data_IF_986500237484
#
_entry.id   IF_986500237484
#
_cell.length_a   1.000
_cell.length_b   1.000
_cell.length_c   1.000
_cell.angle_alpha   90.00
_cell.angle_beta   90.00
_cell.angle_gamma   90.00
#
_symmetry.space_group_name_H-M   'P 1'
#
loop_
_entity.id
_entity.type
_entity.pdbx_description
1 polymer ?
#
# COMPACT_ATOMS: atom_id res chain seq x y z
N UNK A 1 19.25 9.39 24.01
CA UNK A 1 18.15 10.73 23.83
C UNK A 1 16.61 10.42 23.13
N UNK A 2 17.22 9.05 21.29
CA UNK A 2 16.64 8.66 21.03
C UNK A 2 15.31 7.80 21.84
N UNK A 3 16.50 6.76 22.73
CA UNK A 3 15.74 6.10 23.24
C UNK A 3 14.43 6.41 24.30
N UNK A 4 14.43 7.23 24.80
CA UNK A 4 13.10 8.20 25.64
C UNK A 4 12.18 8.28 24.54
N UNK A 5 12.47 9.18 23.37
CA UNK A 5 11.59 8.84 22.38
C UNK A 5 10.78 7.42 22.10
N UNK A 6 11.74 6.94 21.70
CA UNK A 6 10.86 5.24 21.51
C UNK A 6 10.00 5.21 22.35
N UNK A 7 10.56 4.91 23.69
CA UNK A 7 9.36 4.58 24.75
C UNK A 7 8.53 5.28 25.45
N UNK A 8 8.70 6.31 24.69
CA UNK A 8 7.08 7.56 24.82
C UNK A 8 6.22 7.46 24.14
N UNK A 9 6.49 6.43 22.94
CA UNK A 9 5.71 6.25 21.58
C UNK A 9 5.00 4.24 21.71
N UNK A 10 6.32 3.89 22.49
CA UNK A 10 6.17 2.42 23.01
C UNK A 10 4.94 2.34 24.21
N UNK A 11 5.31 3.31 24.96
CA UNK A 11 4.70 3.32 26.67
C UNK A 11 3.13 3.69 26.57
N UNK A 12 2.73 4.54 25.28
CA UNK A 12 1.30 4.85 24.85
C UNK A 12 0.24 4.33 24.26
N UNK A 13 0.59 3.04 24.03
CA UNK A 13 -0.25 1.97 23.56
C UNK A 13 0.11 0.78 24.22
N UNK A 14 -0.69 0.16 25.17
CA UNK A 14 -0.31 -1.58 25.42
C UNK A 14 -0.77 -2.63 24.66
N UNK A 15 0.11 -3.41 24.14
CA UNK A 15 -0.41 -4.14 23.08
C UNK A 15 -1.28 -5.63 23.64
N UNK A 16 -1.59 -5.38 24.99
CA UNK A 16 -2.03 -6.35 25.71
C UNK A 16 -3.88 -5.16 26.29
N UNK A 17 -4.05 -4.29 25.43
CA UNK A 17 -5.17 -3.77 26.17
C UNK A 17 -6.67 -4.61 25.44
N UNK A 18 -7.31 -4.38 26.57
CA UNK A 18 -8.79 -4.94 25.86
C UNK A 18 -9.42 -3.59 25.87
N UNK A 19 -10.11 -4.12 24.91
CA UNK A 19 -11.18 -3.19 24.66
C UNK A 19 -12.31 -3.22 24.66
N UNK A 20 -13.08 -1.54 25.44
CA UNK A 20 -14.50 -1.75 25.75
C UNK A 20 -15.40 -2.42 25.19
N UNK A 21 -15.38 -2.66 24.17
CA UNK A 21 -16.50 -3.31 23.19
C UNK A 21 -15.38 -5.40 23.06
N UNK A 22 -15.95 -6.07 24.32
CA UNK A 22 -15.26 -7.25 23.77
C UNK A 22 -14.91 -8.32 22.78
N UNK A 23 -16.26 -7.70 21.65
CA UNK A 23 -16.98 -8.28 20.74
C UNK A 23 -16.10 -7.65 19.19
N UNK A 24 -15.42 -7.97 18.39
CA UNK A 24 -14.65 -8.17 17.01
C UNK A 24 -16.08 -7.75 15.92
N UNK A 25 -16.24 -6.65 15.59
CA UNK A 25 -18.12 -6.47 14.66
C UNK A 25 -17.42 -7.53 13.38
N UNK A 26 -19.10 -8.52 12.85
CA UNK A 26 -18.58 -8.84 11.89
C UNK A 26 -18.84 -7.67 10.74
N UNK A 27 -18.11 -7.81 9.57
CA UNK A 27 -17.90 -6.79 8.40
C UNK A 27 -16.92 -6.00 8.41
N UNK A 28 -15.76 -6.35 6.91
CA UNK A 28 -14.90 -6.00 6.79
C UNK A 28 -13.85 -4.56 7.47
N UNK A 29 -14.77 -3.46 6.89
CA UNK A 29 -14.83 -2.02 7.23
C UNK A 29 -15.28 -2.00 8.58
N UNK A 30 -16.10 -2.35 9.64
CA UNK A 30 -15.93 -2.64 11.02
C UNK A 30 -14.82 -3.16 12.12
N UNK A 31 -14.77 -4.24 11.08
CA UNK A 31 -13.52 -4.93 11.62
C UNK A 31 -12.36 -3.97 11.60
N UNK A 32 -11.78 -3.43 10.56
CA UNK A 32 -10.66 -2.24 10.64
C UNK A 32 -11.13 -1.05 11.32
N UNK A 33 -12.00 -0.44 11.14
CA UNK A 33 -12.42 0.58 12.37
C UNK A 33 -12.26 -0.06 13.76
N UNK A 34 -12.86 -1.16 14.23
CA UNK A 34 -12.55 -1.09 15.47
C UNK A 34 -11.44 -1.27 16.11
N UNK A 35 -10.57 -1.80 15.36
CA UNK A 35 -8.63 -1.56 15.59
C UNK A 35 -7.91 -0.41 15.64
N UNK A 36 -8.05 -0.04 14.00
CA UNK A 36 -7.97 1.38 13.67
C UNK A 36 -8.15 3.19 14.70
N UNK A 37 -8.99 2.84 15.32
CA UNK A 37 -10.08 3.70 16.41
C UNK A 37 -9.24 3.86 17.75
N UNK A 38 -8.93 2.84 17.82
CA UNK A 38 -7.90 2.56 19.26
C UNK A 38 -6.98 3.37 19.15
N UNK A 39 -6.21 3.64 17.48
CA UNK A 39 -4.68 4.15 17.05
C UNK A 39 -4.83 5.80 16.78
N UNK A 40 -6.52 6.38 16.66
CA UNK A 40 -6.72 7.51 15.65
C UNK A 40 -5.74 8.54 15.81
N UNK A 41 -5.19 8.86 17.28
CA UNK A 41 -4.17 9.78 17.35
C UNK A 41 -3.10 9.67 16.54
N UNK A 42 -2.40 8.66 16.39
CA UNK A 42 -1.03 8.27 15.63
C UNK A 42 -1.60 7.82 13.92
N UNK A 43 -2.92 7.89 13.79
CA UNK A 43 -2.89 7.59 12.60
C UNK A 43 -3.34 9.43 11.70
N UNK A 44 -3.94 9.94 12.55
CA UNK A 44 -4.05 11.33 11.89
C UNK A 44 -2.52 12.20 12.10
N UNK A 45 -1.97 12.24 12.81
CA UNK A 45 -0.54 12.56 13.15
C UNK A 45 0.11 11.78 11.61
N UNK A 46 -0.24 10.82 11.18
CA UNK A 46 0.91 10.34 10.45
C UNK A 46 -0.04 10.92 8.90
N UNK A 47 -1.22 10.88 8.83
CA UNK A 47 -1.90 11.13 7.63
C UNK A 47 -1.49 13.01 7.43
N UNK A 48 -0.98 13.56 8.26
CA UNK A 48 -1.05 15.05 8.60
C UNK A 48 0.39 15.01 7.63
N UNK A 49 1.38 14.22 8.26
CA UNK A 49 3.01 13.72 7.75
C UNK A 49 2.59 13.76 6.37
N UNK A 50 2.40 12.40 5.88
CA UNK A 50 2.39 12.06 4.27
C UNK A 50 1.88 13.13 3.41
N UNK A 51 0.74 13.60 4.22
CA UNK A 51 0.33 14.88 3.51
C UNK A 51 1.44 16.05 3.08
N UNK A 52 2.24 16.48 4.32
CA UNK A 52 2.99 17.39 3.90
C UNK A 52 4.21 16.66 3.13
N UNK A 53 4.66 15.35 3.36
CA UNK A 53 5.99 14.72 2.50
C UNK A 53 5.26 15.13 0.71
N UNK A 54 4.02 14.62 0.36
CA UNK A 54 3.51 15.09 -0.69
C UNK A 54 3.07 16.03 -1.02
N UNK A 55 3.20 17.25 -0.89
CA UNK A 55 3.07 18.75 -1.27
C UNK A 55 4.73 19.20 -1.54
N UNK A 56 5.84 18.63 -0.19
CA UNK A 56 6.76 18.84 -0.69
C UNK A 56 7.56 18.54 -1.42
N UNK A 57 6.76 16.93 -1.91
CA UNK A 57 7.45 16.41 -3.25
C UNK A 57 6.65 17.11 -4.67
N UNK A 58 5.66 17.39 -4.60
CA UNK A 58 4.68 18.81 -5.46
C UNK A 58 5.38 19.77 -5.70
N UNK A 59 6.12 20.47 -4.45
CA UNK A 59 6.81 21.70 -5.15
C UNK A 59 8.13 21.23 -5.47
N UNK A 60 8.63 20.34 -6.00
CA UNK A 60 9.66 20.04 -6.54
C UNK A 60 10.01 20.54 -8.34
N UNK A 61 8.63 19.90 -8.65
CA UNK A 61 8.37 20.08 -10.29
C UNK A 61 8.30 22.05 -10.19
N UNK A 62 7.51 22.69 -9.29
CA UNK A 62 7.49 23.93 -9.28
C UNK A 62 9.05 25.14 -9.32
N UNK A 63 9.96 24.26 -8.25
CA UNK A 63 11.32 24.95 -8.43
C UNK A 63 11.87 24.89 -9.03
N UNK A 64 11.58 23.44 -9.80
CA UNK A 64 12.59 23.82 -10.90
C UNK A 64 11.83 24.20 -12.20
N UNK A 65 10.59 24.82 -12.73
CA UNK A 65 10.32 25.51 -13.29
C UNK A 65 10.58 27.00 -13.13
N UNK A 66 10.72 27.18 -11.88
CA UNK A 66 11.16 28.88 -10.71
C UNK A 66 12.74 28.93 -11.37
N UNK A 67 13.50 28.04 -11.27
CA UNK A 67 15.11 28.14 -11.83
C UNK A 67 14.78 28.44 -13.05
N UNK A 68 14.66 27.35 -14.08
CA UNK A 68 14.53 27.47 -15.28
C UNK A 68 13.67 29.38 -15.73
N UNK A 69 13.03 29.76 -15.03
CA UNK A 69 12.54 31.21 -15.32
C UNK A 69 13.11 32.47 -15.25
N UNK A 70 14.30 32.13 -13.93
CA UNK A 70 15.02 33.01 -12.61
C UNK A 70 16.06 32.87 -13.85
N UNK A 71 16.67 31.86 -14.84
CA UNK A 71 17.87 31.78 -15.56
C UNK A 71 17.42 32.22 -16.96
N UNK A 72 16.28 32.58 -17.18
CA UNK A 72 16.17 33.03 -18.57
C UNK A 72 16.22 34.37 -18.36
N UNK A 73 15.81 35.27 -17.40
CA UNK A 73 15.39 36.90 -17.05
C UNK A 73 16.73 37.29 -16.20
N UNK A 74 18.09 35.86 -15.91
CA UNK A 74 18.97 36.87 -15.35
C UNK A 74 20.24 36.96 -16.09
N UNK A 75 21.40 37.55 -16.24
CA UNK A 75 22.28 37.40 -16.97
C UNK A 75 23.40 36.41 -16.19
N UNK A 76 24.16 35.75 -17.00
CA UNK A 76 25.45 34.92 -15.89
C UNK A 76 26.18 36.09 -15.13
N UNK A 77 26.28 34.99 -14.10
CA UNK A 77 27.55 35.85 -13.28
C UNK A 77 26.81 36.42 -12.11
N UNK A 78 25.54 37.06 -12.18
CA UNK A 78 24.61 37.87 -10.98
C UNK A 78 23.80 36.80 -10.68
N UNK A 79 23.76 35.90 -11.17
CA UNK A 79 22.38 34.93 -10.59
C UNK A 79 22.06 34.05 -8.91
N UNK A 80 23.19 34.05 -8.54
CA UNK A 80 23.41 33.40 -7.13
C UNK A 80 23.47 34.97 -5.89
N UNK A 81 24.03 36.21 -6.59
CA UNK A 81 23.50 37.12 -6.01
C UNK A 81 22.24 38.41 -5.85
N UNK A 82 21.44 37.88 -7.07
CA UNK A 82 20.34 37.91 -7.39
C UNK A 82 19.50 37.56 -6.46
N UNK A 83 19.48 36.12 -6.42
CA UNK A 83 18.41 35.26 -6.31
C UNK A 83 18.52 34.23 -4.90
N UNK A 84 20.09 34.38 -3.84
CA UNK A 84 20.31 33.52 -3.22
C UNK A 84 19.39 33.28 -2.07
N UNK A 85 18.60 34.65 -1.51
CA UNK A 85 18.16 33.75 -0.38
C UNK A 85 16.29 33.21 -1.01
N UNK A 86 16.24 33.01 -2.58
CA UNK A 86 15.13 32.34 -2.57
C UNK A 86 15.68 30.66 -3.07
N UNK A 87 17.26 30.73 -3.02
CA UNK A 87 17.30 29.53 -3.25
C UNK A 87 17.67 28.73 -1.97
N UNK A 88 17.75 29.30 -1.15
CA UNK A 88 17.76 28.99 0.27
C UNK A 88 16.72 28.25 0.62
N UNK A 89 15.59 29.26 0.44
CA UNK A 89 14.72 28.85 0.98
C UNK A 89 13.98 27.47 0.26
N UNK A 90 14.57 27.60 -1.07
CA UNK A 90 13.94 26.52 -1.81
C UNK A 90 15.03 24.96 -1.06
N UNK A 91 15.95 25.38 -0.72
CA UNK A 91 17.05 24.24 -0.58
C UNK A 91 16.69 23.31 1.49
N UNK A 92 16.06 24.67 1.59
CA UNK A 92 15.28 24.53 3.28
C UNK A 92 14.29 23.72 2.96
N UNK A 93 13.01 23.85 2.03
CA UNK A 93 12.13 23.24 2.14
C UNK A 93 12.33 21.79 1.39
N UNK A 94 13.17 21.58 0.62
CA UNK A 94 13.84 20.25 0.27
C UNK A 94 14.95 19.58 1.34
N UNK A 95 14.91 19.79 2.34
CA UNK A 95 15.25 19.32 3.57
C UNK A 95 14.53 18.85 4.19
N UNK A 96 13.31 19.69 4.63
CA UNK A 96 11.99 19.31 5.21
C UNK A 96 11.68 17.69 4.71
N UNK A 97 12.32 16.91 3.09
CA UNK A 97 11.44 16.05 2.81
C UNK A 97 11.81 15.06 3.39
N UNK A 98 13.60 14.82 3.42
CA UNK A 98 13.91 13.35 4.65
C UNK A 98 13.56 13.62 5.95
N UNK A 99 13.29 14.72 6.36
CA UNK A 99 13.07 15.01 8.06
C UNK A 99 11.25 14.38 7.88
N UNK A 100 10.65 14.13 7.41
CA UNK A 100 8.83 13.87 6.85
C UNK A 100 9.23 12.82 6.68
N UNK A 101 9.88 12.07 6.46
CA UNK A 101 9.90 10.31 5.74
C UNK A 101 10.55 9.65 7.07
N UNK A 102 11.48 10.63 7.78
CA UNK A 102 12.08 9.95 9.26
C UNK A 102 11.17 10.01 9.85
N UNK A 103 10.74 11.13 10.40
CA UNK A 103 9.29 11.01 11.28
C UNK A 103 8.22 10.01 11.13
N UNK A 104 7.47 9.97 9.78
CA UNK A 104 6.53 8.70 9.59
C UNK A 104 6.87 7.72 9.80
N UNK A 105 8.45 6.80 9.28
CA UNK A 105 8.87 6.01 9.93
C UNK A 105 9.47 5.74 11.36
N UNK A 106 9.25 6.55 11.75
CA UNK A 106 9.48 6.24 13.06
C UNK A 106 8.63 6.20 14.38
N UNK A 107 6.98 7.09 13.42
CA UNK A 107 5.92 6.58 14.13
C UNK A 107 5.69 5.27 13.35
N UNK A 108 5.63 4.98 12.28
CA UNK A 108 5.32 3.51 11.59
C UNK A 108 5.79 2.71 12.70
N UNK A 109 7.32 2.35 12.68
CA UNK A 109 8.02 1.61 12.80
C UNK A 109 7.95 1.10 14.42
N UNK A 110 7.74 2.14 15.18
CA UNK A 110 7.78 2.30 16.83
C UNK A 110 6.73 2.55 17.55
N UNK A 111 5.89 3.45 16.69
CA UNK A 111 4.45 3.47 17.98
C UNK A 111 3.26 2.29 17.17
N UNK A 112 3.01 2.45 15.77
CA UNK A 112 1.58 1.12 15.25
C UNK A 112 2.25 0.26 15.05
N UNK A 113 3.02 -0.13 13.90
CA UNK A 113 3.56 -1.07 13.73
C UNK A 113 3.20 -2.28 14.85
N UNK A 114 4.41 -2.50 15.52
CA UNK A 114 4.00 -3.49 16.25
C UNK A 114 3.46 -3.51 17.47
N UNK A 115 2.48 -2.22 18.25
CA UNK A 115 1.89 -2.50 19.02
C UNK A 115 0.72 -2.64 18.29
N UNK A 116 0.03 -2.25 17.15
CA UNK A 116 -1.22 -2.81 16.21
C UNK A 116 -1.32 -3.93 15.98
N UNK A 117 -0.25 -4.86 15.70
CA UNK A 117 -0.52 -6.43 14.82
C UNK A 117 -0.54 -7.05 16.83
N UNK A 118 -0.06 -6.68 17.65
CA UNK A 118 0.07 -7.74 18.63
C UNK A 118 -1.22 -7.23 19.57
N UNK A 119 -1.77 -5.99 19.22
CA UNK A 119 -3.27 -5.80 19.86
C UNK A 119 -4.36 -6.31 19.17
N UNK A 120 -3.65 -6.21 18.17
CA UNK A 120 -4.81 -7.50 16.69
C UNK A 120 -4.87 -8.87 17.53
N UNK A 121 -3.68 -9.44 17.50
CA UNK A 121 -3.33 -10.91 17.84
C UNK A 121 -4.24 -11.21 18.93
N UNK A 122 -3.75 -10.45 20.13
CA UNK A 122 -4.29 -10.47 21.24
C UNK A 122 -5.62 -10.42 21.66
N UNK A 123 -6.29 -9.12 21.14
CA UNK A 123 -8.05 -9.21 21.12
C UNK A 123 -8.44 -10.38 20.51
N UNK A 124 -7.75 -10.85 19.54
CA UNK A 124 -8.87 -11.91 18.46
C UNK A 124 -8.72 -13.14 19.25
N UNK A 125 -7.55 -13.14 20.01
CA UNK A 125 -7.02 -14.66 20.52
C UNK A 125 -7.59 -14.43 21.85
N UNK A 126 -8.32 -13.19 22.83
CA UNK A 126 -9.01 -13.24 24.40
C UNK A 126 -10.87 -13.36 23.68
N UNK A 127 -11.06 -12.90 22.45
CA UNK A 127 -12.21 -13.46 22.02
C UNK A 127 -12.68 -14.98 21.61
N UNK A 128 -11.30 -15.47 20.74
CA UNK A 128 -11.68 -16.94 20.31
C UNK A 128 -11.29 -18.03 21.26
N UNK A 129 -10.47 -17.57 22.72
CA UNK A 129 -10.83 -18.65 23.60
C UNK A 129 -11.85 -18.65 24.45
N UNK A 130 -12.91 -17.39 24.78
CA UNK A 130 -14.27 -17.45 25.05
C UNK A 130 -15.31 -18.80 24.07
N UNK A 131 -14.92 -18.73 22.87
CA UNK A 131 -15.83 -19.54 22.00
C UNK A 131 -16.30 -20.61 22.54
N UNK A 132 -17.34 -21.59 22.06
CA UNK A 132 -17.37 -22.72 22.88
C UNK A 132 -17.27 -23.97 22.32
N UNK A 133 -16.97 -25.35 23.01
CA UNK A 133 -16.78 -26.28 22.68
C UNK A 133 -16.81 -26.80 21.39
N UNK A 134 -18.40 -26.60 20.42
CA UNK A 134 -18.16 -26.46 18.94
C UNK A 134 -17.40 -26.66 18.25
N UNK A 135 -17.18 -25.38 18.37
CA UNK A 135 -16.09 -23.96 17.47
C UNK A 135 -15.06 -24.68 17.41
N UNK A 136 -14.63 -25.05 18.28
CA UNK A 136 -13.27 -25.66 18.17
C UNK A 136 -13.20 -27.31 17.74
N UNK A 137 -14.29 -27.91 17.69
CA UNK A 137 -14.44 -29.12 16.95
C UNK A 137 -14.77 -29.09 15.35
N UNK A 138 -15.24 -27.76 14.99
CA UNK A 138 -15.98 -27.63 13.65
C UNK A 138 -14.68 -26.93 12.67
N UNK A 139 -13.62 -26.34 13.33
CA UNK A 139 -12.21 -26.01 12.83
C UNK A 139 -11.09 -26.30 13.75
N UNK A 140 -9.88 -26.91 13.51
CA UNK A 140 -8.55 -27.71 14.09
C UNK A 140 -8.15 -26.38 14.41
N UNK A 141 -7.42 -26.24 15.34
CA UNK A 141 -6.68 -25.05 16.38
C UNK A 141 -5.66 -24.74 15.32
N UNK A 142 -5.14 -25.28 14.68
CA UNK A 142 -3.87 -25.17 13.65
C UNK A 142 -4.43 -23.60 12.65
N UNK A 143 -5.18 -24.46 12.52
CA UNK A 143 -6.08 -23.32 11.55
C UNK A 143 -6.20 -22.08 12.01
N UNK A 144 -7.39 -22.08 13.29
CA UNK A 144 -7.67 -20.80 14.40
C UNK A 144 -6.68 -20.11 14.14
N UNK A 145 -5.40 -20.51 14.78
CA UNK A 145 -4.17 -19.89 15.19
C UNK A 145 -3.73 -19.28 14.17
N UNK A 146 -3.61 -19.97 12.84
CA UNK A 146 -3.07 -19.09 11.66
C UNK A 146 -3.88 -18.30 11.42
N UNK A 147 -5.28 -18.43 11.32
CA UNK A 147 -6.31 -17.31 11.27
C UNK A 147 -6.04 -15.75 11.96
N UNK A 148 -5.76 -16.19 12.93
CA UNK A 148 -5.37 -14.95 14.26
C UNK A 148 -3.81 -14.41 14.13
N UNK A 149 -2.67 -15.45 13.88
CA UNK A 149 -1.71 -14.25 13.49
C UNK A 149 -1.29 -13.69 12.35
N UNK A 150 -1.92 -14.28 11.13
CA UNK A 150 -2.54 -13.44 10.00
C UNK A 150 -3.07 -12.03 10.16
N UNK A 151 -4.34 -12.07 10.80
CA UNK A 151 -5.58 -11.36 11.39
C UNK A 151 -4.46 -10.02 11.33
N UNK A 152 -3.51 -9.75 12.48
CA UNK A 152 -2.85 -8.53 12.80
C UNK A 152 -1.87 -8.29 11.34
N UNK A 153 -1.02 -8.78 10.84
CA UNK A 153 -0.05 -8.71 9.73
C UNK A 153 -0.93 -7.99 8.32
N UNK A 154 -2.00 -8.69 8.39
CA UNK A 154 -2.61 -8.03 7.18
C UNK A 154 -3.28 -6.91 7.15
N UNK A 155 -4.00 -6.60 8.34
CA UNK A 155 -4.97 -5.26 8.97
C UNK A 155 -3.77 -4.23 8.51
N UNK A 156 -2.70 -4.34 9.31
CA UNK A 156 -1.51 -3.21 9.83
C UNK A 156 -0.83 -3.09 8.35
N UNK A 157 -0.60 -3.89 7.35
CA UNK A 157 -0.08 -3.71 6.13
C UNK A 157 -0.89 -2.89 5.30
N UNK A 158 -2.19 -3.45 5.74
CA UNK A 158 -2.84 -2.68 4.06
C UNK A 158 -3.21 -1.71 4.96
N UNK A 159 -3.51 -0.97 5.79
CA UNK A 159 -3.70 -0.22 6.36
C UNK A 159 -2.63 0.86 6.11
N UNK A 160 -1.72 0.57 6.59
CA UNK A 160 -0.31 1.16 6.38
C UNK A 160 0.23 1.67 4.69
N UNK A 161 0.36 0.43 4.16
CA UNK A 161 -0.39 0.95 2.54
C UNK A 161 -0.63 1.56 1.84
N UNK A 162 -2.48 1.62 2.10
CA UNK A 162 -3.14 2.87 1.76
C UNK A 162 -2.73 3.86 2.49
N UNK A 163 -2.42 4.47 3.33
CA UNK A 163 -1.73 5.32 3.81
C UNK A 163 -0.30 6.26 2.95
N UNK A 164 0.41 4.75 2.65
CA UNK A 164 1.72 5.49 2.07
C UNK A 164 1.33 5.41 0.31
N UNK A 165 0.46 4.97 0.16
CA UNK A 165 0.48 4.94 -1.40
C UNK A 165 -0.70 5.84 -1.86
N UNK A 166 -1.91 5.40 -1.31
CA UNK A 166 -3.20 6.05 -1.77
C UNK A 166 -3.59 7.30 -1.35
N UNK A 167 -3.27 7.56 -0.10
CA UNK A 167 -3.60 8.88 0.21
C UNK A 167 -2.24 10.37 0.12
N UNK A 168 -1.29 9.41 -0.27
CA UNK A 168 -0.09 10.26 -0.49
C UNK A 168 0.01 10.73 -2.48
N UNK A 169 -0.57 9.71 -2.32
CA UNK A 169 -0.97 10.19 -4.00
C UNK A 169 -2.11 10.86 -4.35
N UNK A 170 -3.51 11.02 -3.47
CA UNK A 170 -4.07 11.86 -3.62
C UNK A 170 -3.80 13.10 -3.58
N UNK A 171 -3.05 13.41 -1.63
CA UNK A 171 -2.64 14.72 -1.87
C UNK A 171 -1.65 15.26 -2.87
N UNK A 172 -0.68 14.38 -3.73
CA UNK A 172 -0.03 15.13 -4.47
C UNK A 172 -1.09 15.07 -6.01
N UNK A 173 -1.31 14.60 -6.48
CA UNK A 173 -2.28 14.93 -7.68
C UNK A 173 -3.30 16.21 -7.31
N UNK A 174 -3.89 15.98 -6.28
CA UNK A 174 -4.75 17.47 -6.12
C UNK A 174 -3.76 18.69 -6.13
N UNK A 175 -2.50 18.72 -5.81
CA UNK A 175 -1.95 19.86 -5.55
C UNK A 175 -1.61 20.28 -7.37
N UNK A 176 -1.32 18.72 -7.79
CA UNK A 176 -0.47 18.56 -9.11
C UNK A 176 -1.97 19.21 -10.09
N UNK A 177 -2.85 18.73 -10.09
CA UNK A 177 -4.34 19.62 -10.50
C UNK A 177 -4.56 21.10 -10.61
N UNK A 178 -4.32 21.19 -9.20
CA UNK A 178 -4.46 22.51 -8.97
C UNK A 178 -3.30 23.92 -9.87
N UNK A 179 -1.91 23.05 -9.65
CA UNK A 179 -0.96 23.67 -10.15
C UNK A 179 -1.08 23.66 -11.62
N UNK A 180 -1.37 22.69 -12.06
CA UNK A 180 -1.41 22.39 -14.15
C UNK A 180 -2.71 23.16 -14.63
N UNK A 181 -4.09 23.37 -13.74
CA UNK A 181 -4.94 24.35 -14.03
C UNK A 181 -5.02 25.57 -14.16
N UNK A 182 -3.46 26.47 -13.42
CA UNK A 182 -3.37 27.58 -13.25
C UNK A 182 -2.24 27.56 -14.21
N UNK A 183 -1.54 26.80 -14.76
CA UNK A 183 -0.58 26.95 -15.95
C UNK A 183 -1.07 27.02 -17.22
N UNK A 184 -2.10 26.10 -18.12
CA UNK A 184 -3.04 25.45 -18.84
C UNK A 184 -4.27 24.66 -18.62
N UNK A 185 -5.52 24.92 -18.82
CA UNK A 185 -6.45 24.04 -19.32
C UNK A 185 -5.90 23.21 -19.96
N UNK A 186 -5.64 23.35 -20.99
CA UNK A 186 -5.00 21.95 -22.06
C UNK A 186 -4.58 20.85 -21.64
N UNK A 187 -3.15 21.75 -20.54
CA UNK A 187 -2.30 19.94 -19.80
C UNK A 187 -3.36 19.53 -18.77
N UNK A 188 -3.69 20.05 -17.97
CA UNK A 188 -4.80 19.34 -17.53
C UNK A 188 -6.31 18.32 -17.68
N UNK A 189 -6.42 19.08 -19.10
CA UNK A 189 -7.19 17.61 -19.80
C UNK A 189 -6.27 16.58 -20.49
N UNK A 190 -5.24 16.62 -20.49
CA UNK A 190 -4.33 15.38 -21.02
C UNK A 190 -3.96 14.69 -19.78
N UNK A 191 -3.64 15.47 -18.75
CA UNK A 191 -3.67 14.22 -17.44
C UNK A 191 -5.16 14.11 -16.84
N UNK A 192 -5.93 14.30 -17.07
CA UNK A 192 -7.89 14.06 -16.71
C UNK A 192 -7.79 12.77 -17.97
N UNK A 193 -7.51 12.73 -18.77
CA UNK A 193 -7.34 12.14 -19.63
C UNK A 193 -6.80 10.66 -20.01
N UNK A 194 -5.61 10.92 -19.13
CA UNK A 194 -4.87 9.90 -18.49
C UNK A 194 -5.14 9.21 -17.39
N UNK A 195 -5.71 10.02 -16.60
CA UNK A 195 -6.51 9.72 -15.15
C UNK A 195 -7.43 8.51 -15.36
N UNK A 196 -8.63 8.67 -16.67
CA UNK A 196 -9.50 7.53 -16.49
C UNK A 196 -8.81 6.75 -17.18
N UNK A 197 -7.89 6.43 -18.14
CA UNK A 197 -7.50 5.19 -18.56
C UNK A 197 -7.06 4.54 -17.13
N UNK A 198 -6.03 5.77 -16.86
CA UNK A 198 -5.05 5.07 -15.29
C UNK A 198 -6.61 3.62 -14.59
N UNK A 199 -7.08 4.37 -13.86
CA UNK A 199 -8.62 4.26 -13.49
C UNK A 199 -8.73 2.87 -13.99
N UNK A 200 -9.60 2.72 -15.30
CA UNK A 200 -9.62 1.64 -16.08
C UNK A 200 -8.95 0.30 -16.51
N UNK A 201 -7.78 0.46 -16.07
CA UNK A 201 -6.89 -0.22 -16.00
C UNK A 201 -6.92 -0.59 -14.61
N UNK A 202 -6.46 -0.17 -13.49
CA UNK A 202 -6.94 -0.33 -12.29
C UNK A 202 -8.22 -0.88 -11.82
N UNK A 203 -9.22 -0.79 -12.35
CA UNK A 203 -10.82 -1.18 -12.17
C UNK A 203 -10.82 -2.68 -12.65
N UNK A 204 -10.30 -2.79 -14.16
CA UNK A 204 -10.06 -3.88 -14.49
C UNK A 204 -8.82 -4.93 -13.51
N UNK A 205 -7.73 -4.28 -13.42
CA UNK A 205 -6.72 -5.51 -13.16
C UNK A 205 -7.16 -6.18 -11.71
N UNK A 206 -7.41 -5.00 -10.59
CA UNK A 206 -7.20 -5.10 -9.23
C UNK A 206 -8.52 -6.65 -9.23
N UNK A 207 -9.56 -6.69 -9.86
CA UNK A 207 -9.96 -7.72 -9.47
C UNK A 207 -9.79 -9.12 -10.02
N UNK A 208 -9.21 -9.26 -11.36
CA UNK A 208 -8.64 -10.07 -11.65
C UNK A 208 -7.41 -10.48 -11.15
N UNK A 209 -6.52 -9.72 -10.43
CA UNK A 209 -5.82 -10.27 -9.44
C UNK A 209 -6.27 -11.02 -8.06
N UNK A 210 -7.21 -10.28 -7.56
CA UNK A 210 -7.73 -10.60 -6.35
C UNK A 210 -8.00 -12.34 -7.08
N UNK A 211 -8.83 -12.25 -7.50
CA UNK A 211 -9.60 -14.05 -8.16
C UNK A 211 -8.40 -14.93 -8.46
N UNK A 212 -7.38 -14.41 -8.94
CA UNK A 212 -6.14 -15.23 -9.39
C UNK A 212 -5.27 -16.29 -8.38
N UNK A 213 -5.06 -14.87 -7.41
CA UNK A 213 -4.41 -14.69 -6.14
C UNK A 213 -5.14 -15.88 -5.30
N UNK A 214 -6.27 -16.15 -5.38
CA UNK A 214 -7.15 -17.21 -4.50
C UNK A 214 -6.94 -18.11 -4.77
N UNK A 215 -7.15 -18.47 -6.41
CA UNK A 215 -7.06 -19.88 -6.78
C UNK A 215 -5.58 -20.49 -6.92
N UNK A 216 -4.73 -19.40 -6.69
CA UNK A 216 -3.05 -19.30 -6.81
C UNK A 216 -2.78 -20.19 -5.39
N UNK A 217 -3.59 -19.21 -3.97
CA UNK A 217 -3.70 -19.52 -2.58
C UNK A 217 -4.26 -21.44 -2.41
N UNK A 218 -5.33 -21.77 -3.39
CA UNK A 218 -5.87 -23.01 -2.88
C UNK A 218 -4.78 -24.06 -3.55
N UNK A 219 -4.39 -23.68 -5.07
CA UNK A 219 -3.50 -24.74 -5.23
C UNK A 219 -2.11 -24.95 -4.32
N UNK A 220 -1.47 -23.67 -3.85
CA UNK A 220 -0.32 -23.62 -2.92
C UNK A 220 -0.64 -23.86 -1.50
N UNK A 221 -2.00 -24.27 -1.02
CA UNK A 221 -2.28 -25.37 0.14
C UNK A 221 -2.51 -26.49 -0.43
N UNK A 222 -2.81 -27.14 -1.88
CA UNK A 222 -2.60 -28.67 -1.98
C UNK A 222 -0.64 -29.01 -1.65
N UNK A 223 -0.40 -28.02 -2.47
CA UNK A 223 1.36 -28.66 -2.56
C UNK A 223 1.81 -28.70 -1.43
N UNK A 224 1.55 -27.59 -0.25
CA UNK A 224 1.98 -27.96 1.42
C UNK A 224 1.53 -29.04 1.63
N UNK A 225 0.19 -29.60 1.83
CA UNK A 225 -0.75 -30.25 1.95
C UNK A 225 0.00 -31.64 1.98
N UNK A 226 0.36 -32.14 0.50
CA UNK A 226 0.87 -33.12 -0.12
C UNK A 226 2.39 -33.47 0.70
N UNK A 227 3.50 -32.16 0.60
CA UNK A 227 4.23 -31.94 1.07
C UNK A 227 4.69 -32.95 2.78
N UNK A 228 3.71 -32.13 3.43
CA UNK A 228 3.72 -32.59 4.85
C UNK A 228 2.80 -33.78 5.38
N UNK A 229 2.41 -34.42 4.57
CA UNK A 229 1.65 -35.65 4.53
C UNK A 229 3.20 -36.73 4.04
N UNK A 230 3.88 -36.21 3.22
CA UNK A 230 4.89 -36.84 2.48
C UNK A 230 5.73 -37.11 3.98
N UNK A 231 6.06 -36.04 4.54
CA UNK A 231 7.23 -36.03 5.57
C UNK A 231 6.59 -36.77 6.51
N UNK A 232 5.24 -36.63 7.29
CA UNK A 232 4.13 -37.40 8.18
C UNK A 232 4.71 -38.50 7.62
N UNK A 233 4.14 -39.06 6.97
CA UNK A 233 4.47 -40.59 6.44
C UNK A 233 5.89 -41.16 5.93
N UNK A 234 7.28 -40.61 6.02
CA UNK A 234 8.09 -40.78 5.63
C UNK A 234 8.95 -42.10 5.68
N UNK A 235 8.50 -42.71 7.03
CA UNK A 235 9.16 -44.16 7.22
C UNK A 235 8.09 -45.33 6.00
N UNK A 236 6.67 -44.68 6.19
CA UNK A 236 5.88 -46.12 5.05
C UNK A 236 6.08 -45.75 3.92
N UNK A 237 7.04 -44.25 3.62
CA UNK A 237 7.03 -44.14 1.86
C UNK A 237 8.82 -44.76 1.82
N UNK A 238 9.60 -44.94 2.22
CA UNK A 238 11.03 -45.03 2.61
C UNK A 238 11.02 -47.19 2.87
N UNK A 239 9.65 -47.58 2.94
CA UNK A 239 9.84 -49.06 3.99
C UNK A 239 9.01 -49.55 2.55
N UNK A 240 7.62 -48.99 2.07
CA UNK A 240 6.86 -49.72 0.91
C UNK A 240 6.92 -48.65 -0.43
N UNK A 241 7.01 -47.75 -0.66
CA UNK A 241 6.93 -46.91 -1.54
C UNK A 241 7.67 -47.22 -2.79
N UNK A 242 7.37 -47.28 -3.92
CA UNK A 242 8.20 -47.00 -5.31
C UNK A 242 8.27 -45.48 -5.39
N UNK A 243 9.22 -44.68 -5.43
CA UNK A 243 9.82 -43.60 -5.33
C UNK A 243 9.16 -42.94 -6.16
N UNK A 244 9.02 -43.27 -7.78
CA UNK A 244 8.65 -42.40 -8.71
C UNK A 244 7.18 -42.79 -8.80
N UNK A 245 5.90 -43.40 -7.98
CA UNK A 245 4.78 -42.88 -7.91
C UNK A 245 4.47 -41.37 -6.72
N UNK A 246 5.20 -41.45 -5.71
CA UNK A 246 4.96 -40.31 -4.66
C UNK A 246 5.95 -39.12 -5.39
N UNK A 247 6.94 -39.27 -5.75
CA UNK A 247 7.57 -38.40 -7.09
C UNK A 247 6.47 -37.65 -7.99
N UNK A 248 5.65 -38.26 -8.44
CA UNK A 248 4.56 -37.83 -9.71
C UNK A 248 3.57 -37.63 -8.77
N UNK A 249 3.30 -37.66 -7.42
CA UNK A 249 1.82 -37.35 -6.86
C UNK A 249 2.45 -35.98 -6.83
N UNK A 250 3.64 -35.76 -5.92
CA UNK A 250 3.82 -34.17 -5.33
C UNK A 250 4.40 -33.50 -6.77
N UNK A 251 5.06 -33.62 -7.63
CA UNK A 251 5.30 -33.23 -8.85
C UNK A 251 4.24 -32.55 -9.50
N UNK A 252 2.89 -32.99 -9.86
CA UNK A 252 2.06 -33.37 -10.42
C UNK A 252 1.43 -31.85 -9.56
N UNK A 253 1.49 -31.48 -8.34
CA UNK A 253 0.66 -30.69 -7.33
C UNK A 253 1.66 -28.90 -7.69
N UNK A 254 2.80 -29.45 -8.03
CA UNK A 254 3.98 -28.36 -8.72
C UNK A 254 3.45 -27.78 -9.70
N UNK A 255 3.30 -28.26 -10.40
CA UNK A 255 2.91 -28.45 -12.34
C UNK A 255 1.82 -27.02 -12.13
N UNK A 256 0.29 -27.90 -11.28
CA UNK A 256 -0.49 -27.34 -11.17
C UNK A 256 -0.77 -25.70 -10.66
N UNK A 257 0.78 -26.17 -9.63
CA UNK A 257 0.40 -24.71 -8.99
C UNK A 257 1.06 -23.36 -9.91
N UNK A 258 2.34 -24.30 -10.28
CA UNK A 258 2.65 -23.21 -11.59
C UNK A 258 2.38 -23.08 -13.07
N UNK A 259 1.37 -23.45 -13.28
CA UNK A 259 0.73 -23.33 -14.18
C UNK A 259 -0.50 -22.08 -13.59
N UNK A 260 -1.41 -22.17 -12.47
CA UNK A 260 -1.70 -21.02 -11.58
C UNK A 260 -0.88 -20.07 -11.25
N UNK A 261 0.04 -19.83 -11.13
CA UNK A 261 1.13 -18.97 -10.61
C UNK A 261 1.31 -18.30 -12.25
N UNK A 262 1.61 -18.55 -13.43
CA UNK A 262 1.98 -18.18 -14.89
C UNK A 262 0.54 -17.45 -15.30
N UNK A 263 -0.29 -17.71 -14.78
CA UNK A 263 -1.94 -17.55 -15.25
C UNK A 263 -1.92 -15.75 -14.65
N UNK A 264 -1.37 -15.87 -13.32
CA UNK A 264 -1.08 -14.70 -12.45
C UNK A 264 -0.71 -13.97 -12.74
N UNK A 265 0.62 -14.40 -13.07
CA UNK A 265 2.05 -13.66 -13.68
C UNK A 265 1.85 -12.93 -14.91
N UNK A 266 0.64 -13.03 -15.66
CA UNK A 266 0.43 -12.69 -17.01
C UNK A 266 -0.90 -11.60 -17.13
N UNK A 267 -1.17 -11.59 -15.71
CA UNK A 267 -2.10 -10.51 -15.66
C UNK A 267 -1.46 -9.21 -15.11
N UNK A 268 -0.42 -9.52 -14.31
CA UNK A 268 0.79 -8.47 -14.01
C UNK A 268 1.40 -8.09 -15.26
N UNK A 269 1.74 -8.76 -16.51
CA UNK A 269 2.93 -8.58 -17.35
C UNK A 269 1.85 -7.84 -18.12
N UNK A 270 0.66 -8.19 -18.65
CA UNK A 270 -0.24 -7.02 -19.25
C UNK A 270 -1.08 -6.13 -18.87
N UNK A 271 -0.98 -5.69 -17.43
CA UNK A 271 -1.14 -4.49 -16.43
C UNK A 271 0.29 -3.42 -16.55
N UNK A 272 1.19 -4.05 -16.15
CA UNK A 272 2.51 -3.26 -16.35
C UNK A 272 2.42 -2.51 -17.56
N UNK A 273 2.27 -3.43 -18.65
CA UNK A 273 2.78 -3.31 -20.49
C UNK A 273 2.47 -1.96 -20.67
N UNK A 274 0.60 -2.50 -19.90
CA UNK A 274 -0.58 -1.29 -20.80
C UNK A 274 -0.32 -0.20 -19.38
N UNK A 275 0.00 -0.19 -18.16
CA UNK A 275 1.03 1.35 -17.81
C UNK A 275 1.89 1.80 -18.00
N UNK A 276 3.12 1.47 -18.33
CA UNK A 276 4.29 1.92 -19.37
C UNK A 276 3.77 2.88 -20.78
N UNK A 277 2.87 2.30 -21.39
CA UNK A 277 2.66 2.86 -22.80
C UNK A 277 1.58 3.75 -22.44
N UNK A 278 0.89 3.38 -21.53
CA UNK A 278 -0.45 4.84 -20.93
C UNK A 278 0.46 6.11 -20.76
N UNK A 279 1.83 5.79 -19.29
CA UNK A 279 2.53 6.72 -19.04
C UNK A 279 4.01 7.35 -19.84
N UNK A 280 4.24 6.34 -21.19
CA UNK A 280 4.62 7.02 -21.87
C UNK A 280 4.42 7.76 -23.01
N UNK A 281 2.86 7.78 -23.16
CA UNK A 281 1.95 8.61 -23.82
C UNK A 281 1.67 9.73 -23.14
N UNK A 282 1.66 9.82 -21.83
CA UNK A 282 1.19 11.01 -20.84
C UNK A 282 2.65 11.87 -21.14
N UNK A 283 3.51 11.15 -21.15
CA UNK A 283 4.95 12.20 -21.31
C UNK A 283 5.13 12.83 -22.53
N UNK A 284 4.72 12.09 -23.32
CA UNK A 284 4.76 12.39 -24.76
C UNK A 284 3.67 13.80 -24.98
N UNK A 285 2.38 13.47 -24.69
CA UNK A 285 1.54 14.38 -24.88
C UNK A 285 1.31 15.71 -23.63
N UNK A 286 1.98 15.58 -22.49
CA UNK A 286 2.30 16.88 -21.88
C UNK A 286 3.58 17.22 -21.98
N UNK A 287 4.71 16.93 -22.94
CA UNK A 287 5.50 17.26 -23.30
C UNK A 287 5.71 18.27 -24.61
N UNK A 288 4.42 17.82 -25.75
CA UNK A 288 4.07 18.01 -26.54
C UNK A 288 3.39 19.39 -26.94
N UNK A 289 2.44 19.05 -25.16
CA UNK A 289 1.55 20.57 -25.61
C UNK A 289 2.29 21.44 -24.99
N UNK A 290 3.59 21.46 -23.42
CA UNK A 290 3.91 22.39 -23.41
C UNK A 290 4.77 22.95 -23.71
N UNK A 291 5.54 22.31 -24.87
CA UNK A 291 6.19 23.02 -26.02
C UNK A 291 5.25 23.80 -27.62
N UNK A 292 4.13 23.22 -27.67
CA UNK A 292 3.46 23.68 -28.81
C UNK A 292 2.65 25.54 -28.17
N UNK A 293 2.68 24.98 -26.84
CA UNK A 293 2.13 26.50 -25.97
C UNK A 293 3.26 27.18 -25.55
N UNK A 294 4.36 27.03 -25.52
CA UNK A 294 5.51 27.90 -25.26
C UNK A 294 6.00 28.40 -26.83
N UNK A 295 6.02 28.03 -27.98
CA UNK A 295 5.72 28.07 -29.08
C UNK A 295 5.21 28.78 -29.86
N UNK A 296 3.64 28.69 -28.64
CA UNK A 296 2.22 29.76 -29.69
C UNK A 296 2.45 31.07 -28.68
N UNK A 297 2.90 30.97 -27.54
CA UNK A 297 3.67 32.36 -26.80
C UNK A 297 2.70 32.35 -25.61
N UNK A 298 1.61 31.06 -25.73
CA UNK A 298 0.84 31.10 -24.65
C UNK A 298 1.37 30.54 -22.74
N UNK A 299 3.01 30.33 -23.22
CA UNK A 299 3.12 29.99 -22.10
C UNK A 299 4.79 29.80 -21.66
N UNK A 300 5.32 30.17 -20.89
CA UNK A 300 6.69 30.78 -20.13
C UNK A 300 7.75 29.56 -20.15
N UNK A 301 8.73 29.59 -20.76
CA UNK A 301 9.59 28.81 -20.30
C UNK A 301 10.09 28.11 -19.08
N UNK A 302 9.16 29.02 -17.89
CA UNK A 302 9.49 28.31 -16.63
C UNK A 302 8.15 27.41 -16.63
N UNK A 303 6.95 27.91 -16.62
CA UNK A 303 5.79 26.97 -17.35
C UNK A 303 6.40 25.39 -18.06
N UNK A 304 7.02 25.42 -18.84
CA UNK A 304 7.21 24.11 -19.88
C UNK A 304 8.11 23.08 -19.00
N UNK A 305 8.89 23.87 -18.17
CA UNK A 305 10.03 23.13 -17.34
C UNK A 305 9.42 22.77 -15.40
N UNK A 306 8.40 23.14 -15.67
CA UNK A 306 7.35 22.66 -14.36
C UNK A 306 6.63 21.57 -14.77
N UNK A 307 5.54 21.23 -15.95
CA UNK A 307 4.98 20.72 -16.46
C UNK A 307 5.55 19.74 -16.81
N UNK A 308 6.50 19.53 -17.40
CA UNK A 308 7.20 17.92 -17.61
C UNK A 308 7.78 17.50 -16.62
N UNK A 309 8.23 17.88 -15.75
CA UNK A 309 8.75 17.05 -14.49
C UNK A 309 7.46 16.31 -13.73
N UNK A 310 6.00 17.28 -13.41
CA UNK A 310 5.14 16.78 -13.02
C UNK A 310 4.73 15.28 -13.27
N UNK A 311 4.77 15.99 -14.90
CA UNK A 311 4.40 14.12 -16.00
C UNK A 311 4.91 12.83 -14.98
N UNK A 312 6.51 13.54 -15.16
CA UNK A 312 7.42 12.46 -15.22
C UNK A 312 6.98 11.79 -13.38
N UNK A 313 6.65 12.99 -12.96
CA UNK A 313 6.25 12.58 -11.58
C UNK A 313 5.15 11.38 -11.04
N UNK A 314 3.49 11.81 -11.62
CA UNK A 314 2.80 11.38 -11.90
C UNK A 314 2.65 9.79 -12.62
N UNK A 315 4.01 9.75 -13.63
CA UNK A 315 4.04 8.05 -14.09
C UNK A 315 4.65 7.81 -13.21
N UNK A 316 5.64 8.20 -12.47
CA UNK A 316 6.73 7.41 -11.31
C UNK A 316 5.47 6.96 -10.09
N UNK A 317 4.66 7.34 -9.62
CA UNK A 317 3.89 7.46 -8.59
C UNK A 317 2.35 6.43 -8.72
N UNK A 318 2.20 6.52 -10.24
CA UNK A 318 0.96 5.62 -11.11
C UNK A 318 1.60 3.98 -10.51
N UNK A 319 3.04 3.84 -10.98
CA UNK A 319 3.67 2.65 -10.86
C UNK A 319 3.57 2.17 -9.58
N UNK A 320 3.61 2.87 -8.74
CA UNK A 320 4.26 2.36 -7.52
C UNK A 320 2.43 2.33 -6.92
N UNK A 321 1.47 3.10 -6.71
CA UNK A 321 -0.38 2.72 -6.79
C UNK A 321 -0.47 1.59 -7.00
N UNK A 322 -0.43 1.06 -8.44
CA UNK A 322 -0.49 -0.51 -9.49
C UNK A 322 0.03 -1.09 -8.61
N UNK A 323 1.36 -1.54 -7.92
CA UNK A 323 1.59 -2.48 -6.95
C UNK A 323 1.32 -2.42 -5.74
N UNK A 324 0.98 -1.03 -4.73
CA UNK A 324 0.54 -1.25 -3.63
C UNK A 324 -0.68 -1.80 -4.03
N UNK A 325 -1.44 -1.27 -4.49
CA UNK A 325 -2.86 -1.58 -4.90
C UNK A 325 -3.28 -3.36 -4.78
N UNK A 326 -2.74 -4.08 -6.09
CA UNK A 326 -2.60 -5.17 -5.50
C UNK A 326 -2.27 -6.02 -4.43
N UNK A 327 -1.09 -4.86 -3.89
CA UNK A 327 -1.00 -5.92 -2.25
C UNK A 327 -1.74 -5.61 -1.27
N UNK A 328 -2.51 -4.48 -1.28
CA UNK A 328 -3.77 -3.80 -0.15
C UNK A 328 -4.98 -4.72 -0.64
N UNK A 329 -5.32 -5.18 -1.78
CA UNK A 329 -6.18 -6.09 -2.58
C UNK A 329 -5.80 -7.55 -1.42
N UNK A 330 -4.69 -8.10 -1.68
CA UNK A 330 -4.74 -9.39 -1.38
C UNK A 330 -4.42 -9.34 -0.02
N UNK A 331 -3.83 -8.81 0.60
CA UNK A 331 -4.06 -8.45 2.40
C UNK A 331 -5.28 -8.00 3.25
N UNK A 332 -6.16 -7.46 2.60
CA UNK A 332 -7.52 -7.53 2.39
C UNK A 332 -8.40 -8.83 2.60
N UNK A 333 -7.90 -9.59 1.35
CA UNK A 333 -8.66 -10.93 1.53
C UNK A 333 -8.42 -11.68 2.76
N UNK A 334 -6.75 -11.71 2.86
CA UNK A 334 -6.60 -12.53 4.23
C UNK A 334 -7.27 -11.73 5.12
N UNK A 335 -6.91 -10.43 5.61
CA UNK A 335 -8.21 -9.83 6.70
C UNK A 335 -9.75 -10.52 7.00
N UNK A 336 -10.24 -10.23 5.49
CA UNK A 336 -11.27 -10.93 5.53
C UNK A 336 -11.69 -12.70 5.48
N UNK A 337 -10.67 -13.50 5.59
CA UNK A 337 -11.10 -14.76 6.02
C UNK A 337 -10.92 -14.82 7.31
N UNK A 338 -9.53 -13.96 7.97
CA UNK A 338 -9.40 -14.08 9.43
C UNK A 338 -9.99 -13.75 10.01
N UNK A 339 -11.42 -12.66 9.85
CA UNK A 339 -12.20 -12.29 10.64
C UNK A 339 -13.50 -13.12 10.51
N UNK A 340 -13.41 -13.71 9.17
CA UNK A 340 -14.74 -15.16 9.37
C UNK A 340 -14.78 -15.52 9.80
N UNK A 341 -13.67 -16.04 10.98
CA UNK A 341 -13.58 -16.98 12.15
C UNK A 341 -13.35 -16.24 13.45
N UNK A 342 -12.83 -15.17 13.53
CA UNK A 342 -12.56 -14.20 14.80
C UNK A 342 -13.76 -13.48 15.35
N UNK A 343 -14.64 -13.04 14.38
CA UNK A 343 -15.42 -12.25 14.37
C UNK A 343 -16.87 -13.19 14.34
N UNK A 344 -17.07 -14.28 14.67
CA UNK A 344 -18.13 -14.73 15.63
C UNK A 344 -18.64 -14.70 16.48
N UNK A 345 -19.72 -14.26 16.78
CA UNK A 345 -20.40 -13.89 17.77
C UNK A 345 -20.32 -15.22 19.20
N UNK A 346 -19.81 -14.70 20.12
CA UNK A 346 -20.16 -15.71 21.28
C UNK A 346 -21.52 -16.68 21.54
N UNK A 347 -21.67 -17.69 21.83
CA UNK A 347 -23.18 -18.48 21.69
C UNK A 347 -23.11 -18.08 23.27
N UNK A 348 -22.60 -18.80 23.83
CA UNK A 348 -22.58 -18.39 25.35
C UNK A 348 -22.73 -17.42 26.04
N UNK A 349 -23.48 -16.37 25.83
CA UNK A 349 -23.55 -15.50 27.41
C UNK A 349 -23.90 -16.25 28.61
N UNK A 350 -23.24 -15.94 29.59
CA UNK A 350 -23.32 -16.10 30.87
C UNK A 350 -24.54 -15.08 31.17
N UNK A 351 -25.62 -15.80 32.10
CA UNK A 351 -26.65 -15.10 31.98
C UNK A 351 -26.10 -13.74 33.06
N UNK A 352 -27.03 -12.50 32.70
CA UNK A 352 -26.35 -11.58 34.48
C UNK A 352 -26.62 -11.66 35.29
N UNK A 353 -25.86 -11.92 36.47
CA UNK A 353 -26.13 -12.17 38.01
C UNK A 353 -27.07 -11.27 38.38
#
# INVERSE_FOLDING_TARGET
MFDRIFTCFESRYSPVALADDGQPPMGLWRFYWYFIRQFRAAYRLRMIIVAVAAIIDAMLPIFVGLIVGLLASTRPGDFFAAHGPLLVLMAFVVLLRPLSMVVDALIRNHAIAPNLIDLIRWQSHWHVVRQDWSFFQNDFAGRIGTKVMQSGDSVEMSVNLTVDAVWYALVFVAVAIVVLARLDPLLLAVVAVWLVFYCLIFWSAMPRITQRSSQLSERWSQVSGRMVDSYTNILTLKTFSTGEHEDKYVSQAVVEHADTFYQLMRVFTLMWSALFVLNAALLIAVSWVALAGWNAGTMTTAAVATAIPFALQIANISGRILDVGANVFRQIGVASNSMTTIARPIVMQDQPD
#
